data_IF_161845243332
#
_entry.id   IF_161845243332
#
_cell.length_a   1.000
_cell.length_b   1.000
_cell.length_c   1.000
_cell.angle_alpha   90.00
_cell.angle_beta   90.00
_cell.angle_gamma   90.00
#
_symmetry.space_group_name_H-M   'P 1'
#
loop_
_entity.id
_entity.type
_entity.pdbx_description
1 polymer ?
#
# COMPACT_ATOMS: atom_id res chain seq x y z
N UNK A 1 21.10 1.70 14.55
CA UNK A 1 20.61 2.29 15.77
C UNK A 1 19.82 3.24 14.88
N UNK A 2 18.52 3.02 15.29
CA UNK A 2 17.72 4.42 14.38
C UNK A 2 17.79 5.86 15.61
N UNK A 3 17.98 7.08 14.79
CA UNK A 3 18.94 7.74 15.34
C UNK A 3 17.47 8.48 16.29
N UNK A 4 17.55 9.49 17.30
CA UNK A 4 16.44 9.80 18.44
C UNK A 4 15.47 10.84 17.30
N UNK A 5 16.19 11.81 16.61
CA UNK A 5 15.40 12.28 15.69
C UNK A 5 14.54 11.34 15.02
N UNK A 6 14.87 10.19 13.95
CA UNK A 6 13.93 9.23 13.42
C UNK A 6 13.00 8.72 14.17
N UNK A 7 13.02 7.93 15.76
CA UNK A 7 12.06 7.83 16.33
C UNK A 7 11.07 8.68 16.78
N UNK A 8 11.50 9.99 16.79
CA UNK A 8 10.22 11.27 17.04
C UNK A 8 9.52 11.63 15.88
N UNK A 9 10.03 11.46 15.01
CA UNK A 9 9.48 11.40 13.62
C UNK A 9 8.68 10.66 13.10
N UNK A 10 9.13 9.36 13.09
CA UNK A 10 8.11 8.42 13.23
C UNK A 10 6.91 7.89 14.32
N UNK A 11 6.91 8.70 15.47
CA UNK A 11 5.72 8.69 16.04
C UNK A 11 5.01 9.89 15.92
N UNK A 12 5.64 11.05 15.51
CA UNK A 12 4.64 11.93 14.61
C UNK A 12 3.78 11.60 13.70
N UNK A 13 4.12 10.96 12.76
CA UNK A 13 3.67 10.05 11.79
C UNK A 13 2.81 9.39 11.97
N UNK A 14 2.93 8.23 12.72
CA UNK A 14 1.93 7.74 12.98
C UNK A 14 0.87 8.07 13.61
N UNK A 15 1.18 8.98 14.82
CA UNK A 15 -0.47 9.80 15.42
C UNK A 15 -0.87 10.40 14.29
N UNK A 16 -0.26 11.31 13.34
CA UNK A 16 -0.71 11.86 12.12
C UNK A 16 -1.83 10.63 11.21
N UNK A 17 -1.51 9.78 10.96
CA UNK A 17 -1.81 8.50 10.17
C UNK A 17 -2.85 8.11 10.84
N UNK A 18 -3.06 7.92 12.66
CA UNK A 18 -4.02 7.61 13.04
C UNK A 18 -5.56 9.11 13.51
N UNK A 19 -5.05 9.86 13.66
CA UNK A 19 -5.77 11.13 12.97
C UNK A 19 -6.78 11.15 11.69
N UNK A 20 -6.07 10.79 10.88
CA UNK A 20 -6.53 11.18 9.39
C UNK A 20 -7.05 9.78 9.39
N UNK A 21 -7.20 8.36 9.70
CA UNK A 21 -7.79 7.28 9.48
C UNK A 21 -9.41 7.04 10.39
N UNK A 22 -9.18 8.18 11.71
CA UNK A 22 -10.29 8.57 12.46
C UNK A 22 -11.21 9.25 11.15
N UNK A 23 -10.50 10.41 10.64
CA UNK A 23 -11.39 11.30 10.13
C UNK A 23 -11.72 10.74 8.98
N UNK A 24 -11.47 10.30 8.52
CA UNK A 24 -11.60 9.75 7.26
C UNK A 24 -12.45 8.52 6.87
N UNK A 25 -12.46 7.62 8.18
CA UNK A 25 -13.14 6.42 8.54
C UNK A 25 -12.73 4.78 7.80
N UNK A 26 -11.23 5.19 7.69
CA UNK A 26 -10.54 4.11 6.79
C UNK A 26 -9.83 3.47 7.98
N UNK A 27 -8.78 2.39 7.99
CA UNK A 27 -7.31 1.77 8.54
C UNK A 27 -6.91 2.06 8.37
N UNK A 28 -5.92 2.55 9.53
CA UNK A 28 -4.39 3.30 9.23
C UNK A 28 -3.98 3.04 8.34
N UNK A 29 -3.38 1.69 8.08
CA UNK A 29 -2.19 0.75 6.45
C UNK A 29 -2.81 1.38 5.18
N UNK A 30 -4.10 1.45 5.04
CA UNK A 30 -4.85 2.40 4.26
C UNK A 30 -4.36 3.51 4.01
N UNK A 31 -4.41 4.30 4.49
CA UNK A 31 -3.13 5.68 4.34
C UNK A 31 -1.99 5.46 3.98
N UNK A 32 -1.13 4.87 4.99
CA UNK A 32 0.34 4.47 4.66
C UNK A 32 0.77 3.50 5.41
N UNK A 33 1.14 2.42 4.97
CA UNK A 33 2.41 1.34 6.13
C UNK A 33 3.18 1.61 6.77
N UNK A 34 3.57 0.83 7.63
CA UNK A 34 4.50 1.25 8.66
C UNK A 34 5.76 1.08 7.60
N UNK A 35 6.38 0.57 6.81
CA UNK A 35 7.52 0.58 6.17
C UNK A 35 7.44 1.75 5.32
N UNK A 36 6.28 2.18 4.89
CA UNK A 36 6.38 3.67 4.24
C UNK A 36 6.58 4.53 5.23
N UNK A 37 5.83 4.97 6.56
CA UNK A 37 6.17 5.64 7.58
C UNK A 37 7.51 5.27 7.69
N UNK A 38 8.34 4.34 8.11
CA UNK A 38 9.75 4.16 8.46
C UNK A 38 10.67 5.27 7.53
N UNK A 39 10.73 4.54 5.91
CA UNK A 39 11.47 5.29 5.08
C UNK A 39 10.92 7.00 4.88
N UNK A 40 10.12 7.49 5.31
CA UNK A 40 9.86 9.04 5.75
C UNK A 40 10.79 9.54 6.39
N UNK A 41 10.81 8.63 7.88
CA UNK A 41 11.49 9.12 9.02
C UNK A 41 13.28 8.96 8.62
N UNK A 42 13.32 8.24 7.65
CA UNK A 42 14.70 8.50 7.13
C UNK A 42 14.97 9.26 5.89
N UNK A 43 14.35 9.50 5.12
CA UNK A 43 14.63 10.24 3.55
C UNK A 43 14.05 11.60 4.26
N UNK A 44 12.84 11.69 4.89
CA UNK A 44 12.46 13.16 5.16
C UNK A 44 11.77 13.93 4.01
N UNK A 45 11.18 13.48 3.26
CA UNK A 45 10.41 14.24 1.91
C UNK A 45 9.62 14.96 2.12
N UNK A 46 9.77 16.60 1.06
CA UNK A 46 9.17 17.58 2.07
C UNK A 46 8.64 17.85 0.21
N UNK A 47 8.41 17.07 -0.72
CA UNK A 47 7.53 17.51 -1.94
C UNK A 47 7.16 16.29 -2.18
N UNK A 48 5.89 16.16 -2.89
CA UNK A 48 4.46 15.60 -3.80
C UNK A 48 5.80 14.31 -4.49
N UNK A 49 6.89 14.79 -5.11
CA UNK A 49 7.72 14.13 -5.98
C UNK A 49 8.37 13.66 -4.85
N UNK A 50 9.13 13.66 -4.24
CA UNK A 50 9.76 12.74 -2.84
C UNK A 50 9.24 11.95 -2.21
N UNK A 51 7.92 12.10 -1.81
CA UNK A 51 6.93 11.44 -1.41
C UNK A 51 6.36 10.28 -2.16
N UNK A 52 6.38 10.52 -3.54
CA UNK A 52 6.14 9.48 -4.64
C UNK A 52 7.34 8.34 -4.88
N UNK A 53 7.87 8.44 -4.41
CA UNK A 53 9.38 7.94 -4.30
C UNK A 53 9.64 7.08 -3.22
N UNK A 54 8.93 6.77 -2.06
CA UNK A 54 8.86 6.36 -1.38
C UNK A 54 8.18 4.93 -0.91
N UNK A 55 8.64 3.70 -1.10
CA UNK A 55 8.38 2.49 -1.28
C UNK A 55 6.88 2.47 -0.85
N UNK A 56 5.79 1.79 -1.39
CA UNK A 56 4.55 1.78 -0.83
C UNK A 56 3.48 2.95 -1.38
N UNK A 57 4.10 4.23 -1.49
CA UNK A 57 3.49 5.14 -1.59
C UNK A 57 3.85 5.74 -3.15
N UNK A 58 2.34 5.51 -3.90
CA UNK A 58 2.33 5.98 -5.48
C UNK A 58 1.66 6.99 -5.32
N UNK A 59 1.64 7.57 -6.75
CA UNK A 59 1.39 9.38 -7.04
C UNK A 59 0.10 9.57 -6.12
N UNK A 60 -1.05 8.81 -6.69
CA UNK A 60 -2.56 8.31 -6.13
C UNK A 60 -2.34 8.88 -4.74
N UNK A 61 -1.75 8.07 -3.64
CA UNK A 61 -1.71 8.05 -2.67
C UNK A 61 -0.86 9.81 -2.00
N UNK A 62 0.38 9.77 -2.15
CA UNK A 62 1.09 11.13 -2.57
C UNK A 62 -0.05 12.28 -2.04
N UNK A 63 -1.10 12.21 -3.87
CA UNK A 63 -1.84 13.05 -4.18
C UNK A 63 -2.52 12.84 -3.03
N UNK A 64 -3.16 12.34 -2.49
CA UNK A 64 -4.83 12.37 -1.61
C UNK A 64 -4.02 12.42 0.13
N UNK A 65 -3.24 11.74 0.87
CA UNK A 65 -2.92 11.54 1.50
C UNK A 65 -1.05 12.77 2.59
N UNK A 66 -0.79 12.62 1.01
CA UNK A 66 0.64 13.79 1.08
C UNK A 66 0.52 14.54 1.82
N UNK A 67 0.33 16.11 1.32
CA UNK A 67 -0.12 17.23 2.14
C UNK A 67 0.40 17.20 3.32
N UNK A 68 -0.35 16.80 4.49
CA UNK A 68 -0.29 16.80 5.47
C UNK A 68 0.92 16.05 6.19
N UNK A 69 1.68 15.28 5.81
CA UNK A 69 2.47 14.29 6.35
C UNK A 69 3.99 15.58 5.65
N UNK A 70 3.88 15.57 4.66
CA UNK A 70 4.82 16.75 3.78
C UNK A 70 4.95 18.08 4.81
N UNK A 71 3.81 18.34 4.99
CA UNK A 71 4.12 19.87 6.32
C UNK A 71 4.42 19.36 7.58
N UNK A 72 4.19 18.35 7.76
CA UNK A 72 4.69 17.65 9.31
C UNK A 72 6.26 17.81 8.85
N UNK A 73 6.63 17.24 7.59
CA UNK A 73 7.95 16.47 8.02
C UNK A 73 8.76 17.89 7.97
N UNK A 74 8.43 18.63 6.74
CA UNK A 74 9.03 20.22 6.58
C UNK A 74 9.54 21.00 8.20
N UNK A 75 7.74 20.95 8.79
CA UNK A 75 8.40 21.64 10.01
C UNK A 75 9.41 20.66 11.14
N UNK A 76 9.48 19.28 10.67
CA UNK A 76 10.20 18.52 11.88
C UNK A 76 11.62 18.73 11.08
N UNK A 77 12.19 18.96 9.99
CA UNK A 77 13.20 18.99 9.13
C UNK A 77 14.02 21.01 9.94
N UNK A 78 12.87 21.80 9.76
CA UNK A 78 13.05 23.09 10.18
C UNK A 78 13.32 22.96 11.94
N UNK A 79 12.69 22.67 12.76
CA UNK A 79 12.88 22.11 13.99
C UNK A 79 13.93 22.02 14.34
N UNK A 80 14.38 20.62 13.67
CA UNK A 80 16.12 20.27 14.30
C UNK A 80 17.21 20.42 13.23
N UNK A 81 16.74 21.48 12.33
CA UNK A 81 17.80 21.59 11.58
C UNK A 81 18.84 20.38 10.74
N UNK A 82 17.86 19.39 10.18
CA UNK A 82 17.97 18.84 9.44
C UNK A 82 18.73 18.35 7.79
N UNK A 83 19.84 18.14 8.10
CA UNK A 83 20.69 18.40 6.67
C UNK A 83 19.97 16.77 6.30
N UNK A 84 19.03 17.20 4.75
CA UNK A 84 18.80 15.91 3.85
C UNK A 84 19.45 15.50 3.42
N UNK A 85 19.39 13.76 2.96
CA UNK A 85 20.38 13.46 1.97
C UNK A 85 20.09 14.05 0.44
N UNK A 86 21.25 14.32 -0.27
CA UNK A 86 21.43 15.11 -1.42
C UNK A 86 20.59 14.00 -2.61
N UNK A 87 20.15 12.64 -2.43
CA UNK A 87 20.28 11.62 -3.28
C UNK A 87 18.58 11.53 -3.40
N UNK A 88 17.47 12.04 -3.37
CA UNK A 88 16.51 12.15 -3.52
C UNK A 88 16.51 12.16 -5.12
N UNK A 89 17.29 11.99 -6.08
CA UNK A 89 17.55 12.30 -7.31
C UNK A 89 16.23 11.36 -7.68
N UNK A 90 14.87 11.49 -8.11
CA UNK A 90 13.63 10.35 -9.08
C UNK A 90 14.96 9.64 -10.08
N UNK A 91 15.06 8.29 -9.56
CA UNK A 91 15.79 7.26 -10.56
C UNK A 91 13.91 6.61 -11.08
N UNK A 92 13.91 6.87 -12.01
CA UNK A 92 12.73 6.30 -12.89
C UNK A 92 13.48 5.24 -12.65
N UNK A 93 12.62 3.90 -12.35
CA UNK A 93 12.62 2.45 -13.11
C UNK A 93 11.70 2.21 -14.04
N UNK A 94 12.32 2.21 -14.85
CA UNK A 94 11.76 2.06 -16.40
C UNK A 94 11.25 0.95 -16.52
N UNK A 95 11.71 0.06 -15.93
CA UNK A 95 11.29 -1.44 -16.15
C UNK A 95 10.05 -2.20 -15.37
N UNK A 96 9.89 -1.55 -13.91
CA UNK A 96 9.21 -1.86 -13.03
C UNK A 96 7.60 -1.15 -13.49
N UNK A 97 7.89 0.06 -14.61
CA UNK A 97 6.80 1.14 -15.07
C UNK A 97 6.34 0.10 -16.27
N UNK A 98 6.89 -0.92 -17.00
CA UNK A 98 6.51 -1.37 -18.10
C UNK A 98 5.65 -3.02 -17.72
N UNK A 99 5.77 -3.64 -16.58
CA UNK A 99 5.14 -4.26 -15.96
C UNK A 99 4.35 -4.35 -15.44
N UNK A 100 4.19 -3.06 -14.71
CA UNK A 100 2.68 -2.79 -13.87
C UNK A 100 1.77 -2.01 -14.86
N UNK A 101 1.97 -1.45 -15.89
CA UNK A 101 1.32 -1.05 -16.69
C UNK A 101 0.95 -2.17 -17.26
N UNK A 102 1.01 -3.15 -17.82
CA UNK A 102 0.85 -4.32 -18.55
C UNK A 102 -0.12 -5.62 -17.71
N UNK A 103 0.11 -5.53 -16.53
CA UNK A 103 -0.89 -5.82 -14.92
C UNK A 103 -1.42 -5.24 -15.43
N UNK A 104 -2.21 -3.92 -15.25
CA UNK A 104 -3.52 -3.12 -15.11
C UNK A 104 -3.97 -3.19 -16.74
N UNK A 105 -3.42 -2.89 -17.53
CA UNK A 105 -4.24 -2.99 -18.75
C UNK A 105 -4.93 -4.36 -19.21
N UNK A 106 -4.27 -5.53 -18.98
CA UNK A 106 -5.00 -7.23 -18.68
C UNK A 106 -6.09 -7.42 -18.00
N UNK A 107 -5.83 -6.73 -16.37
CA UNK A 107 -7.13 -6.88 -15.18
C UNK A 107 -8.09 -5.62 -15.96
N UNK A 108 -8.36 -4.68 -16.33
CA UNK A 108 -8.96 -3.61 -17.12
C UNK A 108 -9.46 -4.63 -18.37
N UNK A 109 -9.12 -5.28 -18.64
CA UNK A 109 -9.96 -6.23 -19.97
C UNK A 109 -10.24 -7.22 -19.06
N UNK A 110 -10.30 -7.99 -18.25
CA UNK A 110 -10.61 -8.81 -17.58
C UNK A 110 -10.08 -10.25 -17.96
N UNK A 111 -9.00 -10.26 -17.99
CA UNK A 111 -7.88 -11.21 -18.49
C UNK A 111 -7.51 -11.91 -16.97
N UNK A 112 -7.70 -13.44 -16.79
CA UNK A 112 -8.09 -14.29 -15.66
C UNK A 112 -6.60 -13.77 -14.96
N UNK A 113 -6.40 -13.77 -14.05
CA UNK A 113 -4.93 -13.53 -12.76
C UNK A 113 -4.00 -14.43 -13.09
N UNK A 114 -4.47 -16.16 -13.18
CA UNK A 114 -3.26 -17.15 -13.97
C UNK A 114 -2.83 -16.92 -15.40
N UNK A 115 -3.49 -16.46 -16.32
CA UNK A 115 -2.97 -16.16 -17.41
C UNK A 115 -2.30 -14.66 -17.76
N UNK A 116 -2.36 -13.53 -16.54
CA UNK A 116 -1.50 -12.72 -16.18
C UNK A 116 -0.34 -12.79 -16.03
N UNK A 117 -0.84 -14.02 -14.95
CA UNK A 117 1.05 -14.55 -14.57
C UNK A 117 1.64 -15.06 -15.42
N UNK A 118 1.34 -16.45 -16.51
CA UNK A 118 1.89 -16.74 -17.23
C UNK A 118 2.28 -15.87 -18.33
N UNK A 119 2.05 -14.88 -18.66
CA UNK A 119 2.23 -14.04 -19.89
C UNK A 119 3.22 -13.14 -19.34
N UNK A 120 3.07 -13.08 -18.46
CA UNK A 120 4.51 -11.87 -18.03
C UNK A 120 6.03 -12.98 -17.12
N UNK A 121 5.45 -14.35 -17.19
CA UNK A 121 6.55 -15.31 -17.21
C UNK A 121 6.61 -15.21 -15.39
N UNK A 122 5.71 -14.75 -14.40
CA UNK A 122 5.33 -15.18 -13.20
C UNK A 122 5.01 -16.46 -12.25
N UNK A 123 5.48 -16.37 -11.38
CA UNK A 123 4.27 -17.51 -10.58
C UNK A 123 3.02 -16.66 -10.15
N UNK A 124 2.41 -17.58 -9.25
CA UNK A 124 0.52 -16.47 -8.99
C UNK A 124 1.27 -15.90 -7.98
N UNK A 125 1.78 -16.10 -7.03
CA UNK A 125 1.98 -15.51 -5.46
C UNK A 125 2.98 -14.24 -6.10
N UNK A 126 4.15 -14.33 -7.22
CA UNK A 126 4.42 -13.37 -7.89
C UNK A 126 3.85 -12.07 -8.36
N UNK A 127 2.66 -12.27 -8.87
CA UNK A 127 1.85 -11.85 -9.62
C UNK A 127 1.07 -11.26 -8.66
N UNK A 128 0.65 -11.58 -7.33
CA UNK A 128 0.21 -11.33 -6.32
C UNK A 128 0.74 -10.05 -5.49
N UNK A 129 2.01 -10.40 -5.59
CA UNK A 129 3.22 -8.97 -4.90
C UNK A 129 3.08 -8.07 -5.59
N UNK A 130 2.80 -8.35 -6.78
CA UNK A 130 3.04 -6.99 -7.83
C UNK A 130 1.79 -6.07 -7.88
N UNK A 131 0.94 -6.98 -7.74
CA UNK A 131 -0.59 -6.24 -7.52
C UNK A 131 -0.64 -5.99 -6.37
N UNK A 132 -0.57 -6.26 -5.36
CA UNK A 132 -0.45 -5.71 -3.70
C UNK A 132 0.23 -4.53 -3.59
N UNK A 133 1.29 -4.55 -4.87
CA UNK A 133 2.25 -3.03 -4.70
C UNK A 133 1.63 -2.37 -5.54
N UNK A 134 0.88 -2.46 -6.27
CA UNK A 134 -0.03 -1.70 -7.13
C UNK A 134 -0.85 -0.93 -6.31
N UNK A 135 -1.70 -1.96 -5.79
CA UNK A 135 -3.13 -1.13 -5.07
C UNK A 135 -2.30 -0.44 -4.02
N UNK A 136 -1.51 -0.97 -2.85
CA UNK A 136 -0.71 0.07 -1.98
C UNK A 136 0.03 1.02 -2.64
N UNK A 137 0.24 1.71 -3.69
CA UNK A 137 0.51 2.81 -4.19
C UNK A 137 -0.46 3.83 -4.59
N UNK A 138 -1.89 3.27 -4.42
CA UNK A 138 -3.28 3.88 -4.43
C UNK A 138 -3.73 4.31 -5.83
N UNK A 139 -3.46 2.69 -6.22
CA UNK A 139 -4.15 2.76 -8.20
C UNK A 139 -4.99 1.86 -7.73
N UNK A 140 -6.26 2.09 -7.80
CA UNK A 140 -7.38 1.31 -8.25
C UNK A 140 -6.99 0.20 -9.09
N UNK A 141 -7.43 -1.16 -9.25
CA UNK A 141 -7.85 -2.22 -9.45
C UNK A 141 -9.20 -2.72 -9.67
N UNK A 142 -9.59 -3.30 -10.35
CA UNK A 142 -11.30 -4.44 -9.72
C UNK A 142 -10.55 -5.96 -10.42
N UNK A 143 -10.73 -6.82 -9.49
CA UNK A 143 -10.64 -8.32 -9.72
C UNK A 143 -11.58 -9.05 -9.19
N UNK A 144 -12.70 -8.33 -9.23
CA UNK A 144 -14.06 -8.92 -8.77
C UNK A 144 -14.89 -9.90 -9.90
N UNK A 145 -14.41 -9.89 -11.05
CA UNK A 145 -14.69 -10.75 -12.00
C UNK A 145 -13.40 -12.21 -11.71
N UNK A 146 -12.28 -11.80 -11.34
CA UNK A 146 -11.51 -13.02 -11.27
C UNK A 146 -12.25 -14.08 -10.04
N UNK A 147 -12.41 -12.79 -8.41
CA UNK A 147 -12.71 -13.23 -6.91
C UNK A 147 -14.19 -14.34 -7.31
N UNK A 148 -15.15 -13.69 -7.95
CA UNK A 148 -16.29 -14.46 -7.79
C UNK A 148 -16.34 -16.05 -8.60
N UNK A 149 -15.20 -15.71 -9.91
CA UNK A 149 -15.25 -17.07 -10.10
C UNK A 149 -14.25 -18.10 -9.86
N UNK A 150 -13.29 -17.66 -8.53
CA UNK A 150 -12.71 -18.77 -7.71
C UNK A 150 -13.19 -18.62 -6.61
N UNK A 151 -13.67 -18.10 -5.97
CA UNK A 151 -14.64 -17.93 -4.66
C UNK A 151 -15.76 -17.93 -4.45
N UNK A 152 -16.41 -18.37 -3.22
CA UNK A 152 -17.73 -18.39 -2.71
C UNK A 152 -18.00 -16.70 -2.21
N UNK A 153 -19.15 -16.18 -2.51
CA UNK A 153 -19.95 -14.73 -1.90
C UNK A 153 -19.57 -14.31 -0.61
N UNK A 154 -20.09 -15.23 -0.03
CA UNK A 154 -20.04 -15.78 1.83
C UNK A 154 -18.17 -15.28 1.97
N UNK A 155 -17.24 -16.32 1.54
CA UNK A 155 -15.85 -16.36 2.15
C UNK A 155 -15.63 -14.82 1.17
N UNK A 156 -16.08 -14.34 0.55
CA UNK A 156 -15.43 -12.88 0.10
C UNK A 156 -15.83 -12.04 1.34
N UNK A 157 -17.23 -11.37 1.97
CA UNK A 157 -17.85 -11.16 2.45
C UNK A 157 -16.95 -11.33 4.18
N UNK A 158 -17.20 -12.18 4.32
CA UNK A 158 -15.96 -12.65 5.89
C UNK A 158 -14.25 -11.91 5.73
N UNK A 159 -13.98 -12.56 4.75
CA UNK A 159 -12.09 -11.92 5.00
C UNK A 159 -12.28 -10.00 4.56
N UNK A 160 -13.43 -9.78 3.97
CA UNK A 160 -13.72 -7.80 3.22
C UNK A 160 -14.23 -7.60 4.80
N UNK A 161 -14.71 -8.05 5.54
CA UNK A 161 -15.34 -7.28 6.97
C UNK A 161 -14.27 -7.72 8.14
N UNK A 162 -13.23 -8.67 7.99
CA UNK A 162 -12.23 -8.79 8.78
C UNK A 162 -11.40 -7.30 8.66
N UNK A 163 -11.17 -7.08 7.30
CA UNK A 163 -10.01 -5.91 7.12
C UNK A 163 -10.44 -5.06 7.15
N UNK A 164 -11.26 -4.86 7.45
CA UNK A 164 -12.53 -3.53 7.66
C UNK A 164 -12.48 -3.01 9.20
N UNK A 165 -12.46 -4.13 9.61
CA UNK A 165 -12.46 -3.86 11.50
C UNK A 165 -11.19 -4.09 11.88
N UNK A 166 -10.38 -4.36 11.11
CA UNK A 166 -8.46 -4.74 11.63
C UNK A 166 -8.30 -3.70 11.40
N UNK A 167 -6.78 -3.40 12.45
CA UNK A 167 -6.02 -2.26 12.55
C UNK A 167 -4.52 -2.69 11.79
N UNK A 168 -4.53 -4.04 11.48
CA UNK A 168 -3.01 -4.12 10.78
C UNK A 168 -3.96 -5.00 9.47
N UNK A 169 -3.01 -5.01 8.52
CA UNK A 169 -3.22 -5.83 7.31
C UNK A 169 -1.89 -7.10 7.10
N UNK A 170 -1.15 -7.33 8.17
CA UNK A 170 -0.79 -8.34 8.33
C UNK A 170 -1.74 -9.48 8.14
N UNK A 171 -0.76 -10.66 6.97
CA UNK A 171 -1.23 -12.24 6.82
C UNK A 171 -1.08 -13.20 7.63
N UNK A 172 -0.37 -12.82 7.95
CA UNK A 172 0.09 -13.88 9.63
C UNK A 172 -1.14 -13.52 10.93
N UNK A 173 -1.52 -12.50 10.78
CA UNK A 173 -2.67 -11.82 11.77
C UNK A 173 -3.80 -12.14 11.35
N UNK A 174 -3.92 -12.09 10.55
CA UNK A 174 -5.34 -12.70 9.13
C UNK A 174 -5.61 -13.99 9.28
N UNK A 175 -4.48 -15.14 8.90
CA UNK A 175 -4.80 -16.30 8.73
C UNK A 175 -5.04 -16.64 10.22
N UNK A 176 -4.51 -15.86 10.84
CA UNK A 176 -4.91 -16.57 12.48
C UNK A 176 -6.16 -16.22 13.09
N UNK A 177 -6.35 -14.63 12.72
CA UNK A 177 -8.03 -14.72 13.49
C UNK A 177 -8.95 -15.32 12.41
N UNK A 178 -9.04 -15.43 11.26
CA UNK A 178 -10.31 -16.44 10.14
C UNK A 178 -9.57 -17.62 10.19
N UNK A 179 -9.27 -18.36 11.66
CA UNK A 179 -9.26 -19.22 11.87
C UNK A 179 -8.68 -20.60 10.78
N UNK A 180 -8.50 -20.50 10.17
CA UNK A 180 -7.74 -21.31 8.93
C UNK A 180 -8.56 -21.73 7.64
N UNK A 181 -9.97 -21.39 7.60
CA UNK A 181 -10.84 -21.75 7.07
C UNK A 181 -10.84 -21.11 5.38
N UNK A 182 -10.11 -20.19 5.34
CA UNK A 182 -9.62 -19.67 4.25
C UNK A 182 -7.91 -20.04 4.21
N UNK A 183 -7.36 -20.15 2.52
CA UNK A 183 -6.53 -19.99 2.30
C UNK A 183 -5.65 -18.53 2.09
N UNK A 184 -4.21 -18.46 2.12
CA UNK A 184 -3.51 -17.42 2.05
C UNK A 184 -3.68 -16.51 0.78
N UNK A 185 -4.06 -17.36 -0.33
CA UNK A 185 -4.63 -16.76 -1.62
C UNK A 185 -5.79 -15.74 -1.05
N UNK A 186 -6.87 -16.69 -0.92
CA UNK A 186 -8.07 -16.24 -0.78
C UNK A 186 -8.08 -14.51 -0.01
N UNK A 187 -7.34 -15.27 1.22
CA UNK A 187 -7.04 -13.80 2.30
C UNK A 187 -6.13 -12.44 1.60
N UNK A 188 -5.24 -13.19 0.36
CA UNK A 188 -4.20 -12.17 -0.72
C UNK A 188 -5.68 -11.27 -1.47
N UNK A 189 -6.21 -12.11 -1.93
CA UNK A 189 -7.37 -11.34 -3.57
C UNK A 189 -8.35 -10.65 -2.60
N UNK A 190 -8.19 -11.00 -1.21
CA UNK A 190 -9.76 -9.95 -1.07
C UNK A 190 -9.08 -8.88 -0.46
N UNK A 191 -8.24 -9.05 0.33
CA UNK A 191 -7.14 -8.01 1.02
C UNK A 191 -6.56 -6.69 -0.27
N UNK A 192 -6.50 -7.86 -1.90
CA UNK A 192 -6.22 -6.64 -2.68
C UNK A 192 -7.45 -5.91 -3.31
N UNK A 193 -8.42 -6.79 -3.20
CA UNK A 193 -10.03 -6.27 -3.53
C UNK A 193 -10.35 -4.76 -2.50
N UNK A 194 -10.22 -4.99 -1.00
CA UNK A 194 -10.30 -4.26 0.00
C UNK A 194 -9.31 -2.68 -0.43
N UNK A 195 -8.57 -3.32 -0.65
CA UNK A 195 -7.06 -1.69 -0.40
C UNK A 195 -7.51 -0.99 -1.66
N UNK A 196 -7.99 -1.69 -2.52
CA UNK A 196 -8.58 -1.28 -4.12
C UNK A 196 -9.94 -0.45 -4.20
N UNK A 197 -10.50 -0.65 -3.60
CA UNK A 197 -12.15 -0.17 -3.02
C UNK A 197 -11.51 1.11 -2.01
N UNK A 198 -10.85 1.10 -1.22
CA UNK A 198 -10.26 2.18 0.38
C UNK A 198 -9.35 2.89 -0.33
N UNK A 199 -8.72 3.24 -1.40
CA UNK A 199 -8.19 3.89 -2.57
C UNK A 199 -8.44 5.06 -2.76
N UNK A 200 -10.06 5.25 -3.17
CA UNK A 200 -10.26 5.95 -3.23
C UNK A 200 -11.11 7.00 -2.67
#
# INVERSE_FOLDING_TARGET
STSRRQRQMCIRDRDLRKKLSKRLEVPPFVIFQDPSLEAMATTYPVTLEELQNIPGVGAGKAKRYGKEFIELIKRHVEENEIERPEDLRVRTVANKSKLKVSIIQRIDRKVALDEIAMTNGLEFNELLDEIEAIVYSGTRINIDYFLNDVMDEDHIDDIYEYFKDSETDDLEDAIEELGGDYTEEEIRLVRIKFLSEMAN
#
